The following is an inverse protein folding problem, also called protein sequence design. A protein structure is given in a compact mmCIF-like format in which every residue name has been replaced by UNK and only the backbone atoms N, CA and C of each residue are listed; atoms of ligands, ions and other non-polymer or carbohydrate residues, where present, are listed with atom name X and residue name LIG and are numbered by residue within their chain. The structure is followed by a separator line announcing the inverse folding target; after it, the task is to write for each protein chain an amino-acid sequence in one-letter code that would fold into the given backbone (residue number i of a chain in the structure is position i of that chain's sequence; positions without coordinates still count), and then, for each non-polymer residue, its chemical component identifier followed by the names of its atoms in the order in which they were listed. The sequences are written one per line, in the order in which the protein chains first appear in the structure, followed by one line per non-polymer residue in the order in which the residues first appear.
data_IF_280521837334
#
_entry.id   IF_280521837334
#
_cell.length_a   1.000
_cell.length_b   1.000
_cell.length_c   1.000
_cell.angle_alpha   90.00
_cell.angle_beta   90.00
_cell.angle_gamma   90.00
#
_symmetry.space_group_name_H-M   'P 1'
#
loop_
_entity.id
_entity.type
_entity.pdbx_description
1 polymer ?
#
# COMPACT_ATOMS: atom_id res chain seq x y z
N UNK A 1 -8.26 11.72 2.10
CA UNK A 1 -7.49 10.61 2.59
C UNK A 1 -8.32 9.26 2.32
N UNK A 2 -7.76 8.28 2.22
CA UNK A 2 -8.71 6.92 2.19
C UNK A 2 -8.41 6.42 3.49
N UNK A 3 -9.88 6.19 3.89
CA UNK A 3 -10.01 5.58 5.76
C UNK A 3 -11.68 4.69 5.36
N UNK A 4 -11.79 3.69 6.24
CA UNK A 4 -10.15 3.14 6.98
C UNK A 4 -9.35 2.40 5.97
N UNK A 5 -7.97 2.09 6.82
CA UNK A 5 -7.25 1.46 5.77
C UNK A 5 -7.37 0.14 6.01
N UNK A 6 -6.99 -0.50 4.46
CA UNK A 6 -6.98 -1.71 3.84
C UNK A 6 -5.37 -2.14 3.82
N UNK A 7 -5.46 -3.03 4.82
CA UNK A 7 -3.49 -3.47 5.06
C UNK A 7 -3.33 -5.10 4.85
N UNK A 8 -2.07 -5.47 5.00
CA UNK A 8 -1.66 -6.67 5.74
C UNK A 8 -0.89 -7.08 6.37
N UNK A 9 -1.20 -8.05 7.09
CA UNK A 9 0.06 -8.47 7.98
C UNK A 9 1.18 -8.84 7.08
N UNK A 10 2.55 -8.96 8.01
CA UNK A 10 3.74 -9.41 6.95
C UNK A 10 3.60 -10.81 6.91
N UNK A 11 2.99 -11.62 6.85
CA UNK A 11 2.14 -12.98 7.09
C UNK A 11 0.77 -12.80 6.51
N UNK A 12 0.28 -13.15 5.87
CA UNK A 12 -0.79 -13.33 5.15
C UNK A 12 -1.41 -14.55 4.36
N UNK A 13 -2.79 -14.51 4.44
CA UNK A 13 -3.45 -15.60 3.60
C UNK A 13 -3.90 -15.65 2.56
N UNK A 14 -3.60 -16.11 1.59
CA UNK A 14 -3.80 -15.92 0.09
C UNK A 14 -5.32 -15.41 -0.04
N UNK A 15 -5.66 -16.09 0.55
CA UNK A 15 -7.22 -16.19 0.04
C UNK A 15 -7.77 -14.16 0.54
N UNK A 16 -7.17 -13.74 1.85
CA UNK A 16 -7.24 -12.52 1.89
C UNK A 16 -6.78 -11.51 1.31
N UNK A 17 -5.95 -11.88 0.74
CA UNK A 17 -5.23 -11.12 0.15
C UNK A 17 -5.66 -10.83 -1.61
N UNK A 18 -6.45 -12.13 -2.22
CA UNK A 18 -7.31 -12.16 -3.28
C UNK A 18 -8.17 -11.25 -3.39
N UNK A 19 -9.07 -11.64 -2.04
CA UNK A 19 -10.49 -11.35 -2.08
C UNK A 19 -10.59 -9.47 -1.81
N UNK A 20 -9.08 -8.92 -1.41
CA UNK A 20 -9.16 -7.51 -1.18
C UNK A 20 -8.77 -7.09 -2.64
N UNK A 21 -7.64 -7.87 -3.24
CA UNK A 21 -7.58 -7.35 -4.52
C UNK A 21 -8.83 -7.42 -5.63
N UNK A 22 -9.47 -8.61 -5.84
CA UNK A 22 -10.35 -8.31 -6.95
C UNK A 22 -11.81 -7.30 -6.34
N UNK A 23 -11.70 -6.63 -4.72
CA UNK A 23 -12.66 -5.67 -4.59
C UNK A 23 -11.89 -4.13 -4.36
N UNK A 24 -11.15 -4.05 -4.20
CA UNK A 24 -10.27 -3.15 -4.06
C UNK A 24 -9.68 -2.58 -4.90
N UNK A 25 -9.37 -1.21 -5.48
CA UNK A 25 -8.82 -0.68 -6.41
C UNK A 25 -7.55 0.01 -6.24
N UNK A 26 -7.37 0.16 -4.66
CA UNK A 26 -5.74 0.60 -4.47
C UNK A 26 -4.59 -0.02 -5.26
N UNK A 27 -3.77 0.90 -5.53
CA UNK A 27 -2.53 0.37 -5.82
C UNK A 27 -1.24 0.17 -5.01
N UNK A 28 -1.33 0.46 -3.40
CA UNK A 28 -0.57 0.24 -2.81
C UNK A 28 -1.09 0.01 -1.04
N UNK A 29 -0.71 -1.05 -0.61
CA UNK A 29 -1.45 -1.53 0.83
C UNK A 29 -0.51 -1.06 1.85
N UNK A 30 -0.43 -0.93 3.29
CA UNK A 30 0.44 -0.63 3.66
C UNK A 30 0.16 -2.00 4.82
N UNK A 31 2.02 -1.88 5.31
CA UNK A 31 1.56 -3.42 6.08
C UNK A 31 1.92 -3.21 7.53
N UNK A 32 0.76 -3.97 8.24
CA UNK A 32 0.97 -3.39 9.57
C UNK A 32 0.85 -5.18 10.65
N UNK A 33 1.52 -4.60 11.64
CA UNK A 33 2.03 -5.90 13.13
C UNK A 33 1.06 -5.21 13.90
N UNK A 34 0.48 -5.88 14.34
CA UNK A 34 0.40 -5.53 16.19
C UNK A 34 1.45 -6.49 17.01
N UNK A 35 1.84 -5.34 18.07
CA UNK A 35 3.06 -5.45 18.93
C UNK A 35 2.65 -6.87 19.78
N UNK A 36 3.54 -7.42 20.10
CA UNK A 36 2.99 -8.31 21.40
C UNK A 36 3.40 -7.53 22.94
N UNK A 37 3.49 -6.31 23.01
CA UNK A 37 3.73 -5.46 23.98
C UNK A 37 2.84 -4.56 24.33
N UNK A 38 2.16 -4.39 23.05
CA UNK A 38 0.70 -3.37 22.92
C UNK A 38 -0.27 -3.98 22.28
N UNK A 39 -1.25 -4.94 23.20
CA UNK A 39 -2.30 -5.57 22.48
C UNK A 39 -3.52 -4.18 21.74
N UNK A 40 -4.10 -4.65 20.98
CA UNK A 40 -4.95 -3.39 20.39
C UNK A 40 -4.31 -2.51 19.36
N UNK A 41 -2.60 -2.18 19.56
CA UNK A 41 -2.85 -1.57 18.94
C UNK A 41 -2.11 -2.34 17.35
N UNK A 42 -1.74 -1.21 16.51
CA UNK A 42 -1.22 -1.36 15.05
C UNK A 42 0.27 -0.68 14.65
N UNK A 43 0.99 -1.30 14.16
CA UNK A 43 2.69 -0.59 13.98
C UNK A 43 2.74 -0.80 12.68
N UNK A 44 2.71 0.43 11.29
CA UNK A 44 3.23 0.68 10.10
C UNK A 44 4.61 -0.29 9.81
N UNK A 45 4.66 -1.42 9.30
CA UNK A 45 6.21 -2.14 9.28
C UNK A 45 6.55 -1.68 7.18
N UNK A 46 5.86 -1.74 6.44
CA UNK A 46 6.14 -1.67 5.02
C UNK A 46 4.81 -0.91 4.14
N UNK A 47 5.08 -0.72 3.25
CA UNK A 47 4.31 -0.75 1.82
C UNK A 47 4.69 -1.58 1.03
N UNK A 48 3.27 -2.29 0.69
CA UNK A 48 3.59 -3.19 -0.35
C UNK A 48 2.51 -2.74 -1.63
N UNK A 49 3.01 -2.98 -2.81
CA UNK A 49 2.43 -2.49 -4.05
C UNK A 49 1.56 -3.59 -4.82
N UNK A 50 0.12 -3.18 -5.09
CA UNK A 50 -0.70 -4.21 -5.83
C UNK A 50 0.13 -5.13 -7.15
N UNK A 51 1.00 -4.54 -8.21
CA UNK A 51 1.65 -5.17 -8.70
C UNK A 51 2.40 -6.20 -8.56
N UNK A 52 2.80 -5.93 -7.20
CA UNK A 52 4.06 -6.82 -6.66
C UNK A 52 3.32 -8.27 -5.90
N UNK A 53 1.81 -7.97 -5.35
CA UNK A 53 1.46 -8.73 -5.03
C UNK A 53 0.68 -10.02 -6.24
N UNK A 54 0.53 -9.10 -7.10
CA UNK A 54 -0.19 -9.91 -8.68
C UNK A 54 0.67 -10.64 -8.70
N UNK A 55 2.21 -9.93 -9.18
CA UNK A 55 3.71 -11.35 -9.52
C UNK A 55 3.89 -12.26 -8.52
N UNK A 56 3.59 -12.14 -7.69
CA UNK A 56 4.12 -13.28 -6.44
C UNK A 56 2.88 -14.21 -6.31
N UNK A 57 1.41 -14.04 -6.60
CA UNK A 57 0.66 -14.53 -6.66
C UNK A 57 0.68 -15.61 -7.67
N UNK A 58 0.87 -14.88 -9.03
CA UNK A 58 0.96 -15.59 -10.36
C UNK A 58 2.31 -16.37 -10.34
N UNK A 59 3.20 -16.13 -9.18
CA UNK A 59 4.36 -17.32 -9.36
C UNK A 59 4.69 -17.83 -8.71
N UNK A 60 2.70 -18.34 -7.68
CA UNK A 60 2.66 -19.29 -6.55
C UNK A 60 4.13 -19.37 -5.57
N UNK A 61 4.73 -18.07 -5.24
CA UNK A 61 5.63 -17.84 -4.01
C UNK A 61 4.70 -17.79 -2.84
N UNK A 62 3.67 -19.05 -2.18
CA UNK A 62 3.06 -19.25 -0.90
C UNK A 62 3.58 -20.65 -0.25
N UNK A 63 2.77 -21.14 0.10
CA UNK A 63 3.19 -22.35 0.53
C UNK A 63 2.11 -22.43 2.46
N UNK A 64 1.75 -23.97 2.21
CA UNK A 64 0.65 -24.18 3.18
C UNK A 64 1.35 -23.65 4.76
N UNK A 65 0.80 -23.36 5.75
CA UNK A 65 0.85 -22.74 6.84
C UNK A 65 2.18 -24.26 7.90
N UNK A 66 3.55 -23.04 8.29
CA UNK A 66 4.03 -23.79 8.96
C UNK A 66 5.13 -24.34 8.37
N UNK A 67 4.99 -24.17 6.17
CA UNK A 67 5.97 -24.52 5.69
C UNK A 67 6.93 -23.39 5.00
N UNK A 68 8.05 -23.60 4.23
CA UNK A 68 8.82 -22.37 3.64
C UNK A 68 8.09 -22.06 2.52
N UNK A 69 7.65 -20.94 1.88
CA UNK A 69 7.29 -20.49 0.53
C UNK A 69 8.77 -20.72 -0.46
N UNK A 70 8.55 -20.88 -1.60
CA UNK A 70 8.92 -20.58 -3.18
C UNK A 70 10.52 -19.86 -2.71
N UNK A 71 11.52 -19.58 -2.58
CA UNK A 71 12.54 -18.96 -2.99
C UNK A 71 12.68 -18.27 -4.47
N UNK A 72 12.05 -18.46 -5.55
CA UNK A 72 12.63 -18.85 -6.96
C UNK A 72 11.91 -17.42 -7.63
N UNK A 73 11.73 -16.23 -6.77
CA UNK A 73 11.43 -14.99 -7.42
C UNK A 73 12.14 -14.17 -7.37
N UNK A 74 12.98 -13.51 -8.57
CA UNK A 74 13.92 -12.44 -8.91
C UNK A 74 13.15 -10.88 -9.30
N UNK A 75 14.37 -9.77 -9.05
CA UNK A 75 13.81 -8.95 -9.50
C UNK A 75 13.46 -8.80 -11.03
N UNK A 76 14.44 -9.83 -12.04
CA UNK A 76 13.76 -9.81 -13.28
C UNK A 76 12.13 -9.97 -13.15
N UNK A 77 11.55 -10.81 -12.75
CA UNK A 77 10.28 -11.25 -12.88
C UNK A 77 9.16 -10.23 -12.35
N UNK A 78 9.96 -9.41 -11.49
CA UNK A 78 8.95 -8.34 -11.50
C UNK A 78 8.92 -6.82 -12.57
N UNK A 79 9.76 -6.88 -13.29
CA UNK A 79 10.12 -6.54 -14.55
C UNK A 79 9.36 -6.75 -15.87
N UNK A 80 9.29 -8.02 -16.21
CA UNK A 80 8.97 -8.93 -17.12
C UNK A 80 7.59 -8.52 -17.43
N UNK A 81 6.96 -8.47 -16.30
CA UNK A 81 5.51 -7.99 -16.69
C UNK A 81 4.80 -6.57 -16.54
N UNK A 82 6.11 -5.80 -16.70
CA UNK A 82 6.11 -4.51 -16.75
C UNK A 82 6.10 -4.21 -18.72
N UNK A 83 5.29 -4.18 -19.36
CA UNK A 83 3.98 -3.14 -18.59
C UNK A 83 2.56 -4.30 -19.31
N UNK A 84 3.10 -5.42 -18.93
CA UNK A 84 1.88 -6.30 -18.95
C UNK A 84 1.58 -6.23 -17.63
N UNK A 85 0.64 -5.71 -17.59
CA UNK A 85 -0.46 -5.12 -16.41
C UNK A 85 -1.76 -6.36 -16.16
N UNK A 86 -0.83 -7.50 -15.83
CA UNK A 86 -2.03 -8.63 -15.24
C UNK A 86 -2.71 -8.19 -14.31
N UNK A 87 -3.82 -8.95 -14.40
CA UNK A 87 -4.95 -9.08 -13.58
C UNK A 87 -5.27 -9.74 -12.61
N UNK A 88 -6.07 -9.77 -11.34
CA UNK A 88 -6.07 -10.75 -10.35
C UNK A 88 -6.89 -11.47 -10.72
N UNK A 89 -7.85 -11.04 -11.96
CA UNK A 89 -8.69 -12.04 -12.38
C UNK A 89 -8.00 -13.47 -13.24
N UNK A 90 -6.67 -12.77 -13.92
CA UNK A 90 -6.20 -14.37 -14.52
C UNK A 90 -5.47 -15.05 -14.18
N UNK A 91 -5.58 -15.19 -12.58
CA UNK A 91 -5.00 -15.22 -11.80
C UNK A 91 -5.43 -16.28 -11.38
N UNK A 92 -5.27 -17.73 -11.58
CA UNK A 92 -5.70 -19.31 -11.03
C UNK A 92 -5.07 -19.72 -10.23
N UNK A 93 -6.09 -19.38 -8.98
CA UNK A 93 -6.05 -19.42 -7.52
C UNK A 93 -6.90 -21.00 -6.80
N UNK A 94 -6.40 -22.20 -6.87
CA UNK A 94 -7.32 -23.64 -5.79
C UNK A 94 -7.95 -23.03 -4.43
N UNK A 95 -8.91 -23.25 -4.07
CA UNK A 95 -9.81 -23.75 -3.22
C UNK A 95 -8.19 -23.95 -1.65
N UNK A 96 -7.49 -24.87 -2.02
CA UNK A 96 -6.60 -25.09 -1.23
C UNK A 96 -5.65 -24.06 -0.86
N UNK A 97 -5.01 -23.76 -2.32
CA UNK A 97 -3.96 -22.44 -2.09
C UNK A 97 -4.87 -21.14 -1.18
N UNK A 98 -6.03 -21.18 -1.84
CA UNK A 98 -6.67 -19.95 -0.75
C UNK A 98 -6.52 -20.15 0.63
N UNK A 99 -6.25 -21.33 1.40
CA UNK A 99 -6.01 -21.52 2.28
C UNK A 99 -4.10 -21.59 3.11
N UNK A 100 -3.34 -21.29 2.38
CA UNK A 100 -1.84 -21.12 2.17
C UNK A 100 -1.49 -19.63 2.35
N UNK A 101 -0.10 -19.21 3.08
CA UNK A 101 0.35 -18.24 3.74
C UNK A 101 1.25 -17.77 3.08
N UNK A 102 1.12 -16.52 2.53
CA UNK A 102 2.54 -15.84 2.19
C UNK A 102 3.04 -14.72 3.10
N UNK A 103 4.62 -14.75 3.08
CA UNK A 103 5.29 -14.12 4.06
C UNK A 103 5.72 -13.58 2.46
N UNK A 104 5.28 -11.49 2.96
CA UNK A 104 5.44 -10.60 2.72
C UNK A 104 6.40 -9.78 2.89
N UNK A 105 7.35 -10.24 3.87
CA UNK A 105 8.50 -9.65 4.37
C UNK A 105 9.77 -9.38 3.54
N UNK A 106 9.86 -9.93 2.40
CA UNK A 106 11.24 -10.09 1.35
C UNK A 106 10.84 -8.86 0.25
N UNK A 107 9.29 -8.39 0.18
CA UNK A 107 9.22 -7.75 -0.46
C UNK A 107 8.26 -6.30 -0.79
N UNK A 108 7.81 -6.19 0.41
CA UNK A 108 7.38 -4.57 1.00
C UNK A 108 8.83 -3.54 1.18
N UNK A 109 7.93 -2.41 0.79
CA UNK A 109 9.48 -1.87 1.08
C UNK A 109 8.93 -1.00 2.89
N UNK A 110 10.19 -1.40 3.03
CA UNK A 110 10.35 -1.68 5.08
C UNK A 110 10.05 0.04 5.31
N UNK A 111 10.84 1.24 4.14
CA UNK A 111 10.63 2.25 4.58
C UNK A 111 10.08 2.99 3.85
N UNK A 112 8.73 3.33 3.73
CA UNK A 112 7.74 4.22 3.17
C UNK A 112 7.92 6.00 3.66
N UNK A 113 7.29 6.05 3.04
CA UNK A 113 7.25 8.05 3.60
C UNK A 113 6.42 8.33 4.53
N UNK A 114 6.55 8.45 5.17
CA UNK A 114 4.87 8.94 5.97
C UNK A 114 5.30 10.33 6.75
N UNK A 115 4.36 10.97 7.12
CA UNK A 115 4.18 11.86 7.98
C UNK A 115 3.32 11.72 9.18
N UNK A 116 3.57 12.88 10.13
CA UNK A 116 2.56 12.50 10.84
C UNK A 116 1.40 13.16 10.53
N UNK A 117 0.15 12.80 11.09
CA UNK A 117 -1.09 13.83 11.45
C UNK A 117 -1.11 14.81 12.00
N UNK A 118 -0.15 15.78 12.30
CA UNK A 118 -0.37 17.33 12.42
C UNK A 118 0.60 17.95 11.47
N UNK A 119 0.96 17.70 10.56
CA UNK A 119 0.99 18.10 9.13
C UNK A 119 -0.08 19.13 8.57
N UNK A 120 0.51 19.83 8.17
CA UNK A 120 -0.49 21.08 7.55
C UNK A 120 -0.44 21.01 5.86
N UNK A 121 -1.30 20.99 4.97
CA UNK A 121 -1.75 20.44 3.80
C UNK A 121 -0.72 20.73 3.29
N UNK A 122 -0.25 22.51 2.92
CA UNK A 122 1.17 23.01 2.36
C UNK A 122 2.33 21.73 2.61
N UNK A 123 2.65 21.41 3.57
CA UNK A 123 3.97 20.92 3.97
C UNK A 123 3.56 19.40 3.65
N UNK A 124 2.19 18.63 3.28
CA UNK A 124 2.09 17.74 2.96
C UNK A 124 2.26 17.46 1.63
N UNK A 125 1.53 18.64 0.50
CA UNK A 125 1.91 18.90 -0.90
C UNK A 125 3.38 19.09 -1.05
N UNK A 126 4.23 20.02 -0.50
CA UNK A 126 5.51 20.29 -0.69
C UNK A 126 6.12 19.04 -0.91
N UNK A 127 6.15 17.79 0.04
CA UNK A 127 6.61 16.40 0.66
C UNK A 127 6.20 15.74 -0.75
N UNK A 128 4.65 15.35 -0.62
CA UNK A 128 4.03 14.63 -1.76
C UNK A 128 4.61 14.74 -3.62
N UNK A 129 4.58 16.07 -3.79
CA UNK A 129 5.25 16.67 -4.99
C UNK A 129 6.65 16.73 -4.99
N UNK A 130 7.30 17.30 -4.03
CA UNK A 130 8.61 17.32 -4.05
C UNK A 130 9.81 15.88 -4.46
N UNK A 131 8.75 15.11 -3.81
CA UNK A 131 9.78 13.58 -4.30
C UNK A 131 8.84 12.83 -5.02
N UNK A 132 8.01 13.37 -5.34
CA UNK A 132 7.30 12.38 -6.72
C UNK A 132 6.18 11.46 -6.23
N UNK A 133 5.76 11.49 -5.01
CA UNK A 133 5.07 10.39 -4.39
C UNK A 133 4.14 9.99 -5.12
N UNK A 134 3.57 8.42 -5.13
CA UNK A 134 2.00 8.38 -5.35
C UNK A 134 1.08 7.72 -3.97
N UNK A 135 2.04 7.23 -2.78
CA UNK A 135 1.18 7.01 -1.47
C UNK A 135 1.87 7.69 -0.66
N UNK A 136 1.40 8.47 0.47
CA UNK A 136 2.22 8.47 1.34
C UNK A 136 1.43 8.56 2.44
N UNK A 137 1.80 7.97 3.28
CA UNK A 137 0.95 7.39 5.04
C UNK A 137 0.92 7.91 6.15
N UNK A 138 -0.50 8.50 6.38
CA UNK A 138 -0.31 9.41 7.51
C UNK A 138 -0.50 8.42 8.90
N UNK A 139 0.75 8.86 9.94
CA UNK A 139 0.48 8.17 11.32
C UNK A 139 0.70 9.05 12.52
N UNK A 140 0.16 8.30 13.15
CA UNK A 140 0.48 8.93 14.70
C UNK A 140 2.20 8.70 15.39
N UNK A 141 1.93 9.65 16.62
CA UNK A 141 3.02 9.31 17.04
C UNK A 141 4.32 8.10 17.38
N UNK A 142 3.07 7.15 17.48
CA UNK A 142 4.07 5.95 17.71
C UNK A 142 3.89 4.97 16.42
N UNK A 143 4.01 5.68 15.28
CA UNK A 143 3.47 4.98 13.58
C UNK A 143 2.64 4.11 13.52
N UNK A 144 1.17 4.29 14.41
CA UNK A 144 -0.15 3.43 13.79
C UNK A 144 -0.68 4.36 12.80
N UNK A 145 -0.60 3.59 11.61
CA UNK A 145 -1.10 4.31 9.98
C UNK A 145 -2.55 4.72 10.61
N UNK A 146 -2.65 5.50 9.76
CA UNK A 146 -4.16 6.28 10.17
C UNK A 146 -5.04 6.62 8.91
N UNK A 147 -4.13 6.71 7.81
CA UNK A 147 -5.06 7.30 6.29
C UNK A 147 -3.60 7.26 5.51
N UNK A 148 -4.19 6.73 4.24
CA UNK A 148 -3.38 7.20 2.89
C UNK A 148 -3.74 7.78 2.58
N UNK A 149 -3.04 9.06 1.49
CA UNK A 149 -2.73 10.10 0.71
C UNK A 149 -1.99 9.61 -0.62
N UNK A 150 -3.20 9.92 -1.43
CA UNK A 150 -3.08 9.76 -3.10
C UNK A 150 -2.45 10.67 -3.57
N UNK A 151 -2.71 11.23 -5.15
CA UNK A 151 -2.61 12.06 -5.79
C UNK A 151 -3.88 12.48 -6.19
N UNK A 152 -5.00 11.26 -5.91
CA UNK A 152 -6.50 11.69 -6.40
C UNK A 152 -7.18 12.75 -4.94
N UNK A 153 -6.19 12.44 -3.93
CA UNK A 153 -6.67 13.00 -2.65
C UNK A 153 -6.03 14.51 -2.72
N UNK A 154 -4.86 14.86 -3.50
CA UNK A 154 -4.56 16.08 -3.70
C UNK A 154 -4.87 16.77 -4.50
N UNK A 155 -5.50 15.99 -6.07
CA UNK A 155 -5.56 17.03 -6.64
C UNK A 155 -7.05 18.15 -6.30
N UNK A 156 -7.48 17.61 -5.48
CA UNK A 156 -8.95 18.41 -5.20
C UNK A 156 -8.47 19.66 -4.38
N UNK A 157 -7.54 19.94 -4.44
CA UNK A 157 -6.45 21.09 -4.32
C UNK A 157 -5.73 22.26 -4.91
N UNK A 158 -5.75 23.46 -5.21
CA UNK A 158 -4.83 23.83 -5.80
C UNK A 158 -4.41 25.04 -5.28
N UNK A 159 -2.30 24.17 -4.73
CA UNK A 159 -1.64 25.45 -4.18
C UNK A 159 -1.23 26.44 -4.99
N UNK A 160 -1.55 28.11 -4.40
CA UNK A 160 -0.34 28.81 -4.54
C UNK A 160 0.29 29.61 -4.42
N UNK A 161 1.43 30.03 -4.50
CA UNK A 161 2.49 30.89 -3.65
C UNK A 161 2.64 32.47 -4.01
N UNK A 162 1.67 33.76 -3.89
CA UNK A 162 2.04 34.56 -3.71
C UNK A 162 2.59 35.38 -2.42
N UNK A 163 3.92 35.91 -2.80
CA UNK A 163 4.58 36.57 -2.07
C UNK A 163 4.62 35.80 -0.66
N UNK A 164 5.40 34.98 -1.16
CA UNK A 164 5.56 33.77 0.23
C UNK A 164 4.62 32.87 1.11
N UNK A 165 3.49 33.84 0.75
CA UNK A 165 1.91 33.35 1.22
C UNK A 165 1.16 31.86 0.71
N UNK A 166 1.61 30.60 1.19
CA UNK A 166 0.64 29.81 0.08
C UNK A 166 -0.34 29.61 0.50
N UNK A 167 -1.32 29.86 -0.88
CA UNK A 167 -2.70 29.83 -0.42
C UNK A 167 -3.09 28.47 -1.27
N UNK A 168 -3.98 27.86 -0.66
CA UNK A 168 -4.81 26.46 -1.01
C UNK A 168 -6.24 26.71 -0.99
N UNK A 169 -6.87 26.56 -2.24
CA UNK A 169 -8.29 26.46 -3.18
C UNK A 169 -8.85 24.80 -3.05
N UNK A 170 -10.03 24.71 -2.86
CA UNK A 170 -10.66 23.13 -2.92
C UNK A 170 -11.11 23.51 -4.49
N UNK A 171 -11.11 22.43 -5.31
CA UNK A 171 -11.24 22.92 -6.31
C UNK A 171 -12.67 21.70 -6.10
N UNK A 172 -13.80 22.40 -7.00
CA UNK A 172 -14.98 21.84 -7.15
C UNK A 172 -14.80 20.46 -8.33
N UNK A 173 -14.35 19.35 -8.29
CA UNK A 173 -14.06 18.17 -9.09
C UNK A 173 -15.75 17.80 -9.34
N UNK A 174 -16.60 18.09 -10.89
CA UNK A 174 -17.53 17.12 -11.08
C UNK A 174 -16.83 15.62 -11.12
N UNK A 175 -18.12 14.76 -10.57
CA UNK A 175 -18.02 13.38 -10.69
C UNK A 175 -18.45 13.28 -11.87
N UNK A 176 -17.36 12.65 -12.92
CA UNK A 176 -18.30 12.13 -14.32
C UNK A 176 -18.19 10.05 -13.89
#
# INVERSE_FOLDING_TARGET
MASPLIGFRPKEKVGQIVDILKTENMCGFPITESPEDEPGRVKLKGLILREQLIVILKKKIFAPEGLPQPKSITIADFRNFYPLYLKIKDIAISEEERNYMIDLRPFYNPTPHTIEKTFSLPKVFNVFRGLGLRHLIVTDDKLTPLGMITRKDLAKFRAGTKRGLVKIEHLKIQDN
#
